data_IF_358564460819
#
_entry.id   IF_358564460819
#
_cell.length_a   1.000
_cell.length_b   1.000
_cell.length_c   1.000
_cell.angle_alpha   90.00
_cell.angle_beta   90.00
_cell.angle_gamma   90.00
#
_symmetry.space_group_name_H-M   'P 1'
#
loop_
_entity.id
_entity.type
_entity.pdbx_description
1 polymer ?
2 non-polymer ?
3 water ?
#
# COMPACT_ATOMS: atom_id res chain seq x y z
N UNK A 7 9.55 15.14 -8.96
CA UNK A 7 10.28 13.93 -9.27
C UNK A 7 9.85 12.78 -8.35
N UNK A 8 9.80 11.58 -8.91
CA UNK A 8 9.35 10.43 -8.13
C UNK A 8 10.49 9.73 -7.42
N UNK A 9 10.20 9.22 -6.23
CA UNK A 9 11.13 8.38 -5.51
C UNK A 9 10.43 7.05 -5.28
N UNK A 10 11.13 5.97 -5.63
CA UNK A 10 10.64 4.62 -5.37
C UNK A 10 11.37 4.05 -4.18
N UNK A 11 10.64 3.54 -3.20
CA UNK A 11 11.29 2.90 -2.05
C UNK A 11 11.15 1.37 -2.10
N UNK A 12 12.30 0.72 -2.24
CA UNK A 12 12.37 -0.73 -2.33
C UNK A 12 12.72 -1.32 -0.96
N UNK A 13 11.79 -2.06 -0.37
CA UNK A 13 12.06 -2.77 0.87
C UNK A 13 12.67 -4.12 0.52
N UNK A 14 14.00 -4.22 0.61
CA UNK A 14 14.64 -5.44 0.13
C UNK A 14 14.53 -6.58 1.12
N UNK A 15 14.16 -7.76 0.61
CA UNK A 15 14.07 -8.94 1.44
C UNK A 15 15.46 -9.42 1.79
N UNK A 16 15.62 -9.99 2.99
CA UNK A 16 16.91 -10.51 3.40
C UNK A 16 17.35 -11.60 2.41
N UNK A 17 18.64 -11.61 2.09
CA UNK A 17 19.16 -12.56 1.12
C UNK A 17 18.79 -12.16 -0.31
N UNK A 18 18.42 -10.89 -0.48
CA UNK A 18 18.14 -10.36 -1.80
C UNK A 18 19.32 -10.58 -2.74
N UNK A 19 19.03 -10.95 -3.99
CA UNK A 19 20.06 -11.15 -5.01
C UNK A 19 20.07 -9.95 -5.97
N UNK A 20 21.05 -9.06 -5.80
CA UNK A 20 21.12 -7.85 -6.63
C UNK A 20 21.08 -8.17 -8.12
N UNK A 21 20.47 -7.28 -8.90
CA UNK A 21 20.30 -7.52 -10.33
C UNK A 21 20.82 -6.38 -11.22
N UNK A 22 20.86 -6.65 -12.51
CA UNK A 22 21.21 -5.65 -13.51
C UNK A 22 20.57 -6.03 -14.83
N UNK A 23 20.60 -5.11 -15.81
CA UNK A 23 19.89 -5.29 -17.08
C UNK A 23 20.19 -6.61 -17.79
N UNK A 24 21.35 -7.20 -17.52
CA UNK A 24 21.76 -8.42 -18.23
C UNK A 24 21.16 -9.70 -17.67
N UNK A 25 20.48 -9.60 -16.54
CA UNK A 25 19.82 -10.78 -15.97
C UNK A 25 18.41 -10.98 -16.54
N UNK A 26 18.03 -10.17 -17.54
CA UNK A 26 16.67 -10.20 -18.06
C UNK A 26 16.59 -10.29 -19.59
N UNK A 27 15.78 -11.24 -20.07
CA UNK A 27 15.49 -11.36 -21.49
C UNK A 27 14.21 -10.61 -21.86
N UNK A 28 14.30 -9.72 -22.83
CA UNK A 28 13.14 -8.98 -23.29
C UNK A 28 12.20 -9.85 -24.12
N UNK A 29 10.93 -9.90 -23.72
CA UNK A 29 9.94 -10.74 -24.41
C UNK A 29 8.92 -9.95 -25.23
N UNK A 30 8.41 -8.87 -24.65
CA UNK A 30 7.34 -8.11 -25.29
C UNK A 30 7.36 -6.67 -24.83
N UNK A 31 6.81 -5.78 -25.66
CA UNK A 31 6.59 -4.39 -25.27
C UNK A 31 5.09 -4.15 -25.27
N UNK A 32 4.57 -3.65 -24.16
CA UNK A 32 3.13 -3.45 -24.04
C UNK A 32 2.80 -2.01 -23.67
N UNK A 33 1.66 -1.53 -24.18
CA UNK A 33 1.09 -0.28 -23.71
C UNK A 33 0.03 -0.61 -22.68
N UNK A 34 0.28 -0.23 -21.43
CA UNK A 34 -0.63 -0.57 -20.35
C UNK A 34 -1.38 0.64 -19.79
N UNK A 35 -2.05 1.36 -20.68
CA UNK A 35 -2.83 2.52 -20.30
C UNK A 35 -2.16 3.42 -19.30
N UNK A 36 -2.68 3.39 -18.07
CA UNK A 36 -2.22 4.30 -17.02
C UNK A 36 -0.81 3.95 -16.55
N UNK A 37 -0.38 2.73 -16.84
CA UNK A 37 0.97 2.32 -16.46
C UNK A 37 2.01 2.75 -17.49
N UNK A 38 1.54 3.20 -18.65
CA UNK A 38 2.46 3.55 -19.71
C UNK A 38 3.13 2.34 -20.33
N UNK A 39 4.35 2.55 -20.83
CA UNK A 39 5.10 1.53 -21.54
C UNK A 39 5.65 0.49 -20.56
N UNK A 40 5.27 -0.77 -20.75
CA UNK A 40 5.75 -1.83 -19.87
C UNK A 40 6.42 -2.91 -20.70
N UNK A 41 7.62 -3.31 -20.29
CA UNK A 41 8.28 -4.44 -20.95
C UNK A 41 8.01 -5.73 -20.21
N UNK A 42 7.61 -6.77 -20.94
CA UNK A 42 7.53 -8.10 -20.34
C UNK A 42 8.89 -8.75 -20.50
N UNK A 43 9.48 -9.20 -19.39
CA UNK A 43 10.83 -9.73 -19.41
C UNK A 43 10.89 -11.08 -18.70
N UNK A 44 11.94 -11.85 -19.00
CA UNK A 44 12.16 -13.13 -18.33
C UNK A 44 13.47 -13.11 -17.55
N UNK A 45 13.41 -13.48 -16.28
CA UNK A 45 14.60 -13.54 -15.44
C UNK A 45 15.47 -14.70 -15.95
N UNK A 46 16.76 -14.42 -16.15
CA UNK A 46 17.63 -15.44 -16.71
C UNK A 46 18.25 -16.34 -15.64
N UNK A 47 18.75 -15.73 -14.57
CA UNK A 47 19.46 -16.48 -13.54
C UNK A 47 18.85 -16.34 -12.14
N UNK A 48 19.38 -17.11 -11.19
CA UNK A 48 19.00 -16.98 -9.79
C UNK A 48 17.84 -17.84 -9.34
N UNK A 49 17.40 -17.62 -8.12
CA UNK A 49 16.30 -18.38 -7.52
C UNK A 49 15.05 -18.34 -8.39
N UNK A 50 14.75 -17.16 -8.93
CA UNK A 50 13.55 -17.00 -9.75
C UNK A 50 13.83 -17.11 -11.25
N UNK A 51 14.90 -17.83 -11.62
CA UNK A 51 15.19 -18.01 -13.04
C UNK A 51 13.95 -18.49 -13.80
N UNK A 52 13.76 -17.93 -14.99
CA UNK A 52 12.62 -18.26 -15.87
C UNK A 52 11.31 -17.54 -15.52
N UNK A 53 11.27 -16.86 -14.38
CA UNK A 53 10.07 -16.12 -13.99
C UNK A 53 9.83 -14.94 -14.94
N UNK A 54 8.57 -14.75 -15.35
CA UNK A 54 8.20 -13.59 -16.13
C UNK A 54 7.90 -12.42 -15.20
N UNK A 55 8.32 -11.22 -15.61
CA UNK A 55 8.08 -10.01 -14.83
C UNK A 55 7.71 -8.86 -15.74
N UNK A 56 7.08 -7.84 -15.17
CA UNK A 56 6.95 -6.56 -15.85
C UNK A 56 8.20 -5.73 -15.55
N UNK A 57 8.65 -4.96 -16.52
CA UNK A 57 9.75 -4.03 -16.29
C UNK A 57 9.36 -2.63 -16.70
N UNK A 58 9.61 -1.69 -15.80
CA UNK A 58 9.39 -0.27 -16.07
C UNK A 58 10.75 0.39 -16.09
N UNK A 59 10.99 1.23 -17.09
CA UNK A 59 12.21 2.03 -17.13
C UNK A 59 11.82 3.49 -16.98
N UNK A 60 12.17 4.06 -15.83
CA UNK A 60 11.79 5.43 -15.51
C UNK A 60 12.95 6.39 -15.74
N UNK A 61 12.68 7.48 -16.44
CA UNK A 61 13.66 8.55 -16.55
C UNK A 61 13.47 9.47 -15.36
N UNK A 62 14.57 10.01 -14.84
CA UNK A 62 14.49 10.89 -13.68
C UNK A 62 13.59 10.28 -12.62
N UNK A 63 14.13 9.30 -11.89
CA UNK A 63 13.46 8.77 -10.72
C UNK A 63 14.54 8.44 -9.70
N UNK A 64 14.22 8.64 -8.44
CA UNK A 64 15.15 8.35 -7.36
C UNK A 64 14.81 6.99 -6.78
N UNK A 65 15.84 6.23 -6.41
CA UNK A 65 15.68 4.94 -5.75
C UNK A 65 16.13 5.03 -4.31
N UNK A 66 15.28 4.55 -3.40
CA UNK A 66 15.66 4.43 -2.00
C UNK A 66 15.53 2.96 -1.64
N UNK A 67 16.54 2.41 -0.96
CA UNK A 67 16.54 0.99 -0.63
C UNK A 67 16.57 0.84 0.88
N UNK A 68 15.60 0.11 1.42
CA UNK A 68 15.42 0.00 2.87
C UNK A 68 15.38 -1.46 3.31
N UNK A 69 15.86 -1.72 4.53
CA UNK A 69 15.79 -3.06 5.09
C UNK A 69 14.44 -3.35 5.71
N UNK A 70 14.06 -4.61 5.65
CA UNK A 70 12.86 -5.05 6.36
C UNK A 70 13.22 -5.29 7.82
N UNK A 71 12.23 -5.28 8.69
CA UNK A 71 12.47 -5.52 10.11
C UNK A 71 12.46 -7.00 10.45
N UNK A 78 13.39 -19.45 10.06
CA UNK A 78 13.24 -20.34 8.91
C UNK A 78 13.63 -19.67 7.60
N UNK A 79 14.37 -20.38 6.77
CA UNK A 79 14.76 -19.89 5.45
C UNK A 79 13.63 -20.10 4.46
N UNK A 80 12.78 -19.09 4.30
CA UNK A 80 11.60 -19.20 3.45
C UNK A 80 11.84 -18.61 2.07
N UNK A 81 11.28 -19.26 1.05
CA UNK A 81 11.23 -18.67 -0.29
C UNK A 81 9.85 -18.05 -0.46
N UNK A 82 9.79 -16.80 -0.92
CA UNK A 82 8.51 -16.11 -1.03
C UNK A 82 7.60 -16.69 -2.12
N UNK A 83 6.30 -16.69 -1.86
CA UNK A 83 5.31 -17.01 -2.87
C UNK A 83 4.31 -15.85 -3.02
N UNK A 84 3.52 -15.89 -4.08
CA UNK A 84 2.61 -14.79 -4.35
C UNK A 84 1.52 -14.67 -3.28
N UNK A 85 1.05 -13.45 -3.07
CA UNK A 85 -0.09 -13.19 -2.23
C UNK A 85 -1.15 -12.60 -3.15
N UNK A 86 -2.41 -13.01 -2.98
CA UNK A 86 -3.43 -12.58 -3.96
C UNK A 86 -3.66 -11.07 -4.04
N UNK A 87 -3.31 -10.30 -3.01
CA UNK A 87 -3.63 -8.86 -3.00
C UNK A 87 -2.43 -7.94 -2.90
N UNK A 88 -1.28 -8.44 -3.38
CA UNK A 88 -0.03 -7.68 -3.36
C UNK A 88 0.66 -7.79 -4.70
N UNK A 89 1.19 -6.67 -5.19
CA UNK A 89 2.19 -6.71 -6.25
C UNK A 89 3.54 -6.29 -5.69
N UNK A 90 4.56 -7.05 -6.07
CA UNK A 90 5.89 -6.86 -5.51
C UNK A 90 6.86 -6.22 -6.48
N UNK A 91 7.74 -5.41 -5.90
CA UNK A 91 8.94 -4.92 -6.58
C UNK A 91 10.06 -5.91 -6.23
N UNK A 92 10.50 -6.67 -7.24
CA UNK A 92 11.49 -7.71 -7.02
C UNK A 92 12.89 -7.17 -7.15
N UNK A 93 13.08 -6.26 -8.11
CA UNK A 93 14.38 -5.64 -8.32
C UNK A 93 14.25 -4.18 -8.69
N UNK A 94 15.24 -3.38 -8.29
CA UNK A 94 15.28 -1.98 -8.67
C UNK A 94 16.74 -1.57 -8.74
N UNK A 95 17.15 -1.09 -9.91
CA UNK A 95 18.55 -0.75 -10.13
C UNK A 95 18.69 0.38 -11.14
N UNK A 96 19.71 1.21 -10.92
CA UNK A 96 19.95 2.38 -11.75
C UNK A 96 21.02 2.10 -12.83
N UNK A 97 20.80 2.60 -14.03
CA UNK A 97 21.74 2.42 -15.14
C UNK A 97 21.67 3.59 -16.10
N UNK A 98 22.76 4.33 -16.22
CA UNK A 98 22.84 5.46 -17.16
C UNK A 98 21.63 6.39 -17.06
N UNK A 99 21.41 6.95 -15.87
CA UNK A 99 20.34 7.91 -15.65
C UNK A 99 18.94 7.34 -15.65
N UNK A 100 18.81 6.02 -15.71
CA UNK A 100 17.50 5.38 -15.77
C UNK A 100 17.27 4.43 -14.59
N UNK A 101 16.06 4.44 -14.04
CA UNK A 101 15.69 3.54 -12.96
C UNK A 101 14.87 2.39 -13.52
N UNK A 102 15.38 1.17 -13.36
CA UNK A 102 14.72 -0.04 -13.82
C UNK A 102 13.96 -0.64 -12.65
N UNK A 103 12.66 -0.89 -12.84
CA UNK A 103 11.86 -1.59 -11.84
C UNK A 103 11.39 -2.91 -12.41
N UNK A 104 11.63 -3.99 -11.65
CA UNK A 104 11.17 -5.31 -12.05
C UNK A 104 10.05 -5.70 -11.10
N UNK A 105 8.85 -5.84 -11.65
CA UNK A 105 7.63 -5.97 -10.85
C UNK A 105 6.84 -7.20 -11.25
N UNK A 106 5.95 -7.65 -10.36
CA UNK A 106 4.97 -8.65 -10.77
C UNK A 106 4.24 -8.15 -12.02
N UNK A 107 4.08 -9.01 -13.02
CA UNK A 107 3.29 -8.63 -14.17
C UNK A 107 1.84 -8.43 -13.74
N UNK A 108 1.25 -7.29 -14.12
CA UNK A 108 -0.12 -6.98 -13.74
C UNK A 108 -0.92 -6.60 -14.98
N UNK A 109 -1.46 -7.60 -15.66
CA UNK A 109 -2.19 -7.38 -16.91
C UNK A 109 -3.43 -6.53 -16.69
N UNK A 110 -3.57 -5.47 -17.47
CA UNK A 110 -4.72 -4.61 -17.37
C UNK A 110 -4.93 -3.94 -16.01
N UNK A 111 -3.86 -3.78 -15.25
CA UNK A 111 -3.94 -3.10 -13.97
C UNK A 111 -4.37 -1.65 -14.09
N UNK A 112 -4.94 -1.09 -13.03
CA UNK A 112 -5.28 0.32 -13.00
C UNK A 112 -5.10 0.88 -11.60
N UNK A 113 -5.28 2.19 -11.44
CA UNK A 113 -5.10 2.87 -10.18
C UNK A 113 -6.37 2.89 -9.34
N UNK A 114 -6.25 2.66 -8.03
CA UNK A 114 -7.42 2.75 -7.18
C UNK A 114 -8.01 4.17 -7.25
N UNK A 115 -7.14 5.18 -7.32
CA UNK A 115 -7.58 6.58 -7.38
C UNK A 115 -8.41 6.87 -8.63
N UNK A 116 -8.18 6.12 -9.70
CA UNK A 116 -9.03 6.26 -10.89
C UNK A 116 -10.46 5.91 -10.52
N UNK A 117 -10.62 4.80 -9.79
CA UNK A 117 -11.95 4.37 -9.38
C UNK A 117 -12.57 5.33 -8.37
N UNK A 118 -11.79 5.71 -7.36
CA UNK A 118 -12.33 6.51 -6.26
C UNK A 118 -12.81 7.88 -6.74
N UNK A 119 -12.19 8.39 -7.80
CA UNK A 119 -12.62 9.65 -8.37
C UNK A 119 -13.96 9.51 -9.09
N UNK A 120 -14.24 8.32 -9.60
CA UNK A 120 -15.42 8.09 -10.43
C UNK A 120 -16.66 7.63 -9.65
N UNK A 121 -16.48 7.07 -8.46
CA UNK A 121 -17.58 6.44 -7.75
C UNK A 121 -17.81 7.04 -6.37
N UNK A 122 -19.02 6.84 -5.86
CA UNK A 122 -19.34 7.16 -4.49
C UNK A 122 -19.44 5.84 -3.73
N UNK A 123 -18.45 5.56 -2.89
CA UNK A 123 -18.45 4.30 -2.13
C UNK A 123 -19.47 4.29 -1.00
N UNK A 124 -20.19 3.19 -0.89
CA UNK A 124 -21.02 2.95 0.29
C UNK A 124 -20.21 2.15 1.30
N UNK A 125 -20.75 1.99 2.50
CA UNK A 125 -20.09 1.16 3.50
C UNK A 125 -19.90 -0.26 3.00
N UNK A 126 -20.90 -0.77 2.27
CA UNK A 126 -20.82 -2.11 1.73
C UNK A 126 -19.63 -2.25 0.77
N UNK A 127 -19.42 -1.23 -0.06
CA UNK A 127 -18.31 -1.25 -1.01
C UNK A 127 -17.00 -1.26 -0.26
N UNK A 128 -16.89 -0.38 0.72
CA UNK A 128 -15.65 -0.18 1.47
C UNK A 128 -15.25 -1.44 2.25
N UNK A 129 -16.24 -2.17 2.75
CA UNK A 129 -15.95 -3.42 3.46
C UNK A 129 -15.12 -4.35 2.58
N UNK A 130 -15.47 -4.42 1.31
CA UNK A 130 -14.76 -5.31 0.39
C UNK A 130 -13.32 -4.83 0.19
N UNK A 131 -13.16 -3.57 -0.20
CA UNK A 131 -11.81 -3.08 -0.52
C UNK A 131 -10.93 -3.07 0.71
N UNK A 132 -11.46 -2.63 1.84
CA UNK A 132 -10.66 -2.60 3.06
C UNK A 132 -10.32 -4.01 3.57
N UNK A 133 -11.18 -4.97 3.31
CA UNK A 133 -10.90 -6.34 3.73
C UNK A 133 -9.71 -6.94 2.96
N UNK A 134 -9.71 -6.80 1.64
CA UNK A 134 -8.56 -7.22 0.85
C UNK A 134 -7.31 -6.45 1.25
N UNK A 135 -7.44 -5.15 1.48
CA UNK A 135 -6.31 -4.32 1.88
C UNK A 135 -5.75 -4.77 3.23
N UNK A 136 -6.63 -5.13 4.16
CA UNK A 136 -6.19 -5.60 5.47
C UNK A 136 -5.37 -6.88 5.36
N UNK A 137 -5.81 -7.81 4.52
CA UNK A 137 -5.04 -9.03 4.33
C UNK A 137 -3.65 -8.71 3.74
N UNK A 138 -3.64 -7.84 2.74
CA UNK A 138 -2.39 -7.46 2.09
C UNK A 138 -1.45 -6.79 3.08
N UNK A 139 -1.94 -5.79 3.80
CA UNK A 139 -1.10 -5.02 4.71
C UNK A 139 -0.50 -5.90 5.81
N UNK A 140 -1.34 -6.78 6.38
CA UNK A 140 -0.86 -7.69 7.41
C UNK A 140 0.21 -8.61 6.86
N UNK A 141 0.04 -9.05 5.63
CA UNK A 141 1.05 -9.93 5.04
C UNK A 141 2.37 -9.20 4.89
N UNK A 142 2.32 -7.95 4.44
CA UNK A 142 3.54 -7.15 4.36
C UNK A 142 4.18 -6.97 5.73
N UNK A 143 3.36 -6.79 6.76
CA UNK A 143 3.89 -6.69 8.13
C UNK A 143 4.65 -7.96 8.50
N UNK A 144 4.09 -9.11 8.14
CA UNK A 144 4.77 -10.38 8.41
C UNK A 144 6.09 -10.50 7.67
N UNK A 145 6.20 -9.84 6.51
CA UNK A 145 7.44 -9.81 5.75
C UNK A 145 8.43 -8.80 6.31
N UNK A 146 8.01 -8.02 7.29
CA UNK A 146 8.86 -7.00 7.88
C UNK A 146 8.80 -5.62 7.25
N UNK A 147 7.77 -5.35 6.45
CA UNK A 147 7.57 -4.05 5.83
C UNK A 147 6.66 -3.15 6.68
N UNK A 148 7.13 -1.93 6.95
CA UNK A 148 6.32 -0.92 7.62
C UNK A 148 6.19 0.26 6.67
N UNK A 149 4.96 0.64 6.37
CA UNK A 149 4.69 1.67 5.35
C UNK A 149 4.98 3.08 5.79
N UNK A 150 4.52 3.45 6.98
CA UNK A 150 4.67 4.81 7.49
C UNK A 150 3.65 5.80 6.90
N UNK A 151 3.53 5.83 5.58
CA UNK A 151 2.54 6.70 4.94
C UNK A 151 1.77 5.99 3.84
N UNK A 152 1.31 4.78 4.14
CA UNK A 152 0.41 4.06 3.25
C UNK A 152 -0.67 5.02 2.74
N UNK A 153 -0.87 5.03 1.43
CA UNK A 153 -1.78 6.02 0.82
C UNK A 153 -2.39 5.47 -0.46
N UNK A 154 -3.38 6.18 -1.03
CA UNK A 154 -4.05 5.61 -2.21
C UNK A 154 -3.12 5.37 -3.40
N UNK A 155 -2.03 6.12 -3.53
CA UNK A 155 -1.09 5.90 -4.61
C UNK A 155 -0.44 4.51 -4.50
N UNK A 156 -0.54 3.87 -3.33
CA UNK A 156 0.01 2.54 -3.15
C UNK A 156 -0.98 1.44 -3.55
N UNK A 157 -2.18 1.84 -3.93
CA UNK A 157 -3.25 0.89 -4.16
C UNK A 157 -3.65 0.81 -5.61
N UNK A 158 -3.52 -0.39 -6.16
CA UNK A 158 -3.88 -0.67 -7.54
C UNK A 158 -5.06 -1.61 -7.58
N UNK A 159 -5.64 -1.79 -8.76
CA UNK A 159 -6.66 -2.79 -8.97
C UNK A 159 -6.23 -3.66 -10.13
N UNK A 160 -6.45 -4.97 -10.03
CA UNK A 160 -6.15 -5.85 -11.15
C UNK A 160 -7.29 -5.87 -12.17
N UNK A 161 -7.12 -6.67 -13.21
CA UNK A 161 -8.08 -6.69 -14.32
C UNK A 161 -9.45 -7.17 -13.88
N UNK A 162 -9.50 -7.83 -12.72
CA UNK A 162 -10.74 -8.33 -12.16
C UNK A 162 -11.35 -7.39 -11.12
N UNK A 163 -10.62 -6.33 -10.76
CA UNK A 163 -11.16 -5.34 -9.84
C UNK A 163 -10.77 -5.59 -8.39
N UNK A 164 -9.90 -6.58 -8.18
CA UNK A 164 -9.38 -6.84 -6.82
C UNK A 164 -8.21 -5.93 -6.47
N UNK A 165 -8.03 -5.71 -5.18
CA UNK A 165 -6.95 -4.91 -4.66
C UNK A 165 -5.58 -5.55 -4.96
N UNK A 166 -4.64 -4.71 -5.39
CA UNK A 166 -3.23 -5.08 -5.37
C UNK A 166 -2.52 -3.94 -4.67
N UNK A 167 -2.06 -4.19 -3.46
CA UNK A 167 -1.26 -3.24 -2.71
C UNK A 167 0.18 -3.37 -3.17
N UNK A 168 0.81 -2.25 -3.50
CA UNK A 168 2.23 -2.27 -3.84
C UNK A 168 3.06 -2.53 -2.58
N UNK A 169 4.08 -3.37 -2.69
CA UNK A 169 4.98 -3.57 -1.55
C UNK A 169 6.15 -2.59 -1.51
N UNK A 170 6.09 -1.59 -2.38
CA UNK A 170 7.10 -0.55 -2.45
C UNK A 170 6.51 0.82 -2.23
N UNK A 171 7.33 1.75 -1.74
CA UNK A 171 6.85 3.09 -1.48
C UNK A 171 6.97 3.98 -2.70
N UNK A 172 6.09 4.97 -2.78
CA UNK A 172 6.15 5.95 -3.86
C UNK A 172 5.97 7.33 -3.24
N UNK A 173 6.85 8.26 -3.61
CA UNK A 173 6.77 9.61 -3.07
C UNK A 173 7.20 10.64 -4.09
N UNK A 174 6.71 11.87 -3.92
CA UNK A 174 7.03 12.96 -4.82
C UNK A 174 8.07 13.85 -4.15
N UNK A 175 9.25 13.93 -4.76
CA UNK A 175 10.34 14.73 -4.20
C UNK A 175 10.82 15.78 -5.19
N UNK A 181 14.60 21.85 -0.73
CA UNK A 181 15.93 21.85 -1.32
C UNK A 181 16.78 20.70 -0.79
N UNK A 182 16.79 20.52 0.52
CA UNK A 182 17.52 19.41 1.14
C UNK A 182 16.75 18.09 0.96
N UNK A 183 17.49 17.02 0.68
CA UNK A 183 16.86 15.71 0.50
C UNK A 183 16.59 15.02 1.83
N UNK A 184 15.49 14.26 1.90
CA UNK A 184 15.16 13.50 3.11
C UNK A 184 15.13 12.02 2.78
N UNK A 185 15.57 11.19 3.72
CA UNK A 185 15.56 9.76 3.49
C UNK A 185 14.12 9.26 3.43
N UNK A 186 13.25 9.88 4.22
CA UNK A 186 11.83 9.54 4.18
C UNK A 186 10.99 10.78 3.91
N UNK A 187 10.25 10.75 2.80
CA UNK A 187 9.33 11.83 2.46
C UNK A 187 7.91 11.31 2.49
N UNK A 188 7.22 11.52 3.61
CA UNK A 188 5.89 11.00 3.77
C UNK A 188 4.79 12.00 3.47
N UNK A 189 3.67 11.51 2.98
CA UNK A 189 2.48 12.33 2.79
C UNK A 189 1.79 12.49 4.15
N UNK A 190 1.86 13.70 4.69
CA UNK A 190 1.52 13.96 6.08
C UNK A 190 0.10 13.49 6.47
N UNK A 191 -0.84 13.68 5.55
CA UNK A 191 -2.24 13.40 5.85
C UNK A 191 -2.48 11.94 6.25
N UNK A 192 -1.57 11.05 5.85
CA UNK A 192 -1.75 9.61 6.10
C UNK A 192 -0.90 9.11 7.25
N UNK A 193 -0.12 9.99 7.84
CA UNK A 193 0.82 9.59 8.88
C UNK A 193 0.22 9.62 10.30
N UNK A 194 0.51 8.58 11.08
CA UNK A 194 0.06 8.52 12.47
C UNK A 194 0.79 9.56 13.30
N UNK A 195 0.23 9.91 14.47
CA UNK A 195 0.89 10.88 15.35
C UNK A 195 2.34 10.49 15.66
N UNK A 196 2.56 9.24 16.06
CA UNK A 196 3.89 8.79 16.45
C UNK A 196 4.88 8.82 15.29
N UNK A 197 4.36 8.81 14.06
CA UNK A 197 5.23 8.93 12.89
C UNK A 197 5.57 10.40 12.69
N UNK A 198 4.56 11.26 12.80
CA UNK A 198 4.75 12.69 12.71
C UNK A 198 5.74 13.16 13.79
N UNK A 199 5.73 12.50 14.94
CA UNK A 199 6.63 12.82 16.05
C UNK A 199 8.08 12.46 15.77
N UNK A 200 8.29 11.43 14.95
CA UNK A 200 9.63 10.93 14.67
C UNK A 200 10.31 10.41 15.93
N UNK A 201 9.52 9.97 16.90
CA UNK A 201 10.06 9.47 18.16
C UNK A 201 9.98 7.93 18.28
N UNK A 202 9.77 7.27 17.14
CA UNK A 202 9.72 5.83 17.10
C UNK A 202 8.32 5.30 16.86
N UNK A 203 8.22 4.20 16.12
CA UNK A 203 6.92 3.63 15.80
C UNK A 203 7.06 2.18 15.37
N UNK A 204 5.91 1.53 15.18
CA UNK A 204 5.87 0.13 14.76
C UNK A 204 4.80 -0.05 13.68
N UNK A 205 4.48 -1.30 13.37
CA UNK A 205 3.46 -1.61 12.39
C UNK A 205 2.12 -0.97 12.73
N UNK A 206 1.88 -0.71 14.02
CA UNK A 206 0.62 -0.12 14.42
C UNK A 206 0.39 1.25 13.79
N UNK A 207 1.46 1.91 13.34
CA UNK A 207 1.31 3.19 12.63
C UNK A 207 0.51 2.99 11.34
N UNK A 208 0.67 1.83 10.71
CA UNK A 208 0.03 1.58 9.44
C UNK A 208 -1.47 1.36 9.58
N UNK A 209 -1.91 0.94 10.77
CA UNK A 209 -3.35 0.75 11.01
C UNK A 209 -4.04 2.10 11.16
N UNK A 210 -3.31 3.10 11.66
CA UNK A 210 -3.81 4.48 11.62
C UNK A 210 -4.02 4.86 10.16
N UNK A 211 -3.02 4.65 9.32
CA UNK A 211 -3.12 5.00 7.92
C UNK A 211 -4.28 4.24 7.28
N UNK A 212 -4.46 2.98 7.67
CA UNK A 212 -5.58 2.18 7.19
C UNK A 212 -6.91 2.88 7.53
N UNK A 213 -7.02 3.40 8.75
CA UNK A 213 -8.17 4.20 9.15
C UNK A 213 -8.34 5.45 8.28
N UNK A 214 -7.24 6.13 7.96
CA UNK A 214 -7.36 7.31 7.11
C UNK A 214 -7.88 6.90 5.74
N UNK A 215 -7.38 5.80 5.21
CA UNK A 215 -7.86 5.31 3.93
C UNK A 215 -9.35 5.04 4.00
N UNK A 216 -9.77 4.38 5.07
CA UNK A 216 -11.18 4.05 5.27
C UNK A 216 -12.03 5.32 5.35
N UNK A 217 -11.58 6.28 6.13
CA UNK A 217 -12.29 7.56 6.28
C UNK A 217 -12.45 8.22 4.92
N UNK A 218 -11.35 8.27 4.16
CA UNK A 218 -11.37 8.90 2.85
C UNK A 218 -12.27 8.17 1.85
N UNK A 219 -12.26 6.84 1.89
CA UNK A 219 -13.15 6.06 1.02
C UNK A 219 -14.61 6.37 1.31
N UNK A 220 -14.95 6.46 2.59
CA UNK A 220 -16.34 6.63 3.01
C UNK A 220 -16.85 8.05 2.79
N UNK A 221 -15.98 9.04 2.94
CA UNK A 221 -16.40 10.45 2.93
C UNK A 221 -15.92 11.26 1.74
N UNK A 222 -14.88 10.77 1.07
CA UNK A 222 -14.26 11.51 -0.01
C UNK A 222 -13.42 12.68 0.48
N UNK A 223 -13.19 12.73 1.79
CA UNK A 223 -12.35 13.76 2.41
C UNK A 223 -11.35 13.12 3.35
N UNK A 224 -10.33 13.88 3.75
CA UNK A 224 -9.35 13.40 4.72
C UNK A 224 -9.71 13.87 6.13
N UNK A 225 -9.46 13.01 7.13
CA UNK A 225 -9.90 13.34 8.49
C UNK A 225 -9.10 14.47 9.13
N UNK A 226 -7.82 14.56 8.82
CA UNK A 226 -6.96 15.59 9.37
C UNK A 226 -6.26 16.35 8.26
N UNK A 227 -6.69 17.58 8.04
CA UNK A 227 -6.24 18.35 6.90
C UNK A 227 -6.18 19.82 7.26
N UNK A 228 -4.99 20.40 7.14
CA UNK A 228 -4.80 21.81 7.41
C UNK A 228 -4.51 22.59 6.14
N UNK A 229 -4.19 23.87 6.29
CA UNK A 229 -3.84 24.71 5.16
C UNK A 229 -2.45 24.37 4.64
N UNK A 230 -1.60 23.89 5.55
CA UNK A 230 -0.23 23.53 5.20
C UNK A 230 0.25 22.36 6.06
N UNK A 231 1.40 21.80 5.72
CA UNK A 231 1.92 20.63 6.42
C UNK A 231 1.97 20.85 7.92
N UNK A 232 2.47 22.01 8.33
CA UNK A 232 2.61 22.31 9.76
C UNK A 232 1.28 22.18 10.51
N UNK A 233 0.23 22.76 9.94
CA UNK A 233 -1.08 22.75 10.59
C UNK A 233 -1.65 21.34 10.63
N UNK A 234 -1.56 20.63 9.49
CA UNK A 234 -2.04 19.24 9.41
C UNK A 234 -1.36 18.40 10.49
N UNK A 235 -0.06 18.60 10.66
CA UNK A 235 0.69 17.89 11.70
C UNK A 235 0.14 18.20 13.09
N UNK A 236 -0.16 19.47 13.33
CA UNK A 236 -0.74 19.88 14.60
C UNK A 236 -2.06 19.16 14.83
N UNK A 237 -2.87 19.08 13.77
CA UNK A 237 -4.18 18.44 13.83
C UNK A 237 -4.11 16.93 14.08
N UNK A 238 -3.17 16.27 13.42
CA UNK A 238 -2.97 14.85 13.64
C UNK A 238 -2.61 14.58 15.10
N UNK A 239 -1.88 15.51 15.70
CA UNK A 239 -1.44 15.35 17.08
C UNK A 239 -2.49 15.73 18.11
N UNK A 240 -3.30 16.74 17.80
CA UNK A 240 -4.17 17.35 18.80
C UNK A 240 -5.63 17.55 18.39
N UNK A 241 -5.87 17.64 17.08
CA UNK A 241 -7.22 17.86 16.57
C UNK A 241 -8.20 16.77 16.99
N UNK A 242 -9.33 17.17 17.55
CA UNK A 242 -10.39 16.22 17.84
C UNK A 242 -11.20 15.97 16.57
N UNK A 243 -11.23 14.73 16.12
CA UNK A 243 -11.89 14.39 14.86
C UNK A 243 -13.40 14.51 14.93
N UNK A 244 -13.98 15.26 13.99
CA UNK A 244 -15.42 15.38 13.88
C UNK A 244 -15.95 14.23 13.03
N UNK A 245 -16.44 13.19 13.70
CA UNK A 245 -16.90 11.97 13.02
C UNK A 245 -18.20 12.20 12.27
N UNK A 246 -18.21 11.97 10.94
CA UNK A 246 -19.42 12.15 10.15
C UNK A 246 -20.57 11.28 10.64
N UNK A 247 -21.67 11.93 11.03
CA UNK A 247 -22.81 11.24 11.61
C UNK A 247 -23.59 10.34 10.66
N UNK A 248 -23.39 10.50 9.35
CA UNK A 248 -24.07 9.63 8.41
C UNK A 248 -23.50 8.22 8.45
N UNK A 249 -22.31 8.08 9.01
CA UNK A 249 -21.66 6.78 9.10
C UNK A 249 -22.38 5.87 10.11
N UNK A 250 -22.43 4.58 9.81
CA UNK A 250 -23.04 3.60 10.72
C UNK A 250 -22.30 3.52 12.06
N UNK A 251 -22.97 3.02 13.11
CA UNK A 251 -22.31 2.91 14.40
C UNK A 251 -21.04 2.06 14.26
N UNK A 252 -21.12 1.02 13.43
CA UNK A 252 -20.01 0.08 13.28
C UNK A 252 -18.83 0.75 12.58
N UNK A 253 -19.11 1.54 11.54
CA UNK A 253 -18.07 2.30 10.86
C UNK A 253 -17.44 3.29 11.83
N UNK A 254 -18.28 4.00 12.58
CA UNK A 254 -17.77 4.99 13.52
C UNK A 254 -16.89 4.33 14.57
N UNK A 255 -17.33 3.18 15.07
CA UNK A 255 -16.57 2.45 16.07
C UNK A 255 -15.20 2.06 15.55
N UNK A 256 -15.16 1.47 14.37
CA UNK A 256 -13.87 1.04 13.81
C UNK A 256 -12.93 2.23 13.64
N UNK A 257 -13.45 3.34 13.11
CA UNK A 257 -12.64 4.52 12.91
C UNK A 257 -12.11 5.05 14.24
N UNK A 258 -12.98 5.13 15.26
CA UNK A 258 -12.52 5.59 16.56
C UNK A 258 -11.40 4.71 17.11
N UNK A 259 -11.52 3.40 16.93
CA UNK A 259 -10.51 2.48 17.44
C UNK A 259 -9.21 2.52 16.64
N UNK A 260 -9.29 2.84 15.35
CA UNK A 260 -8.08 3.00 14.55
C UNK A 260 -7.40 4.35 14.77
N UNK A 261 -8.15 5.34 15.25
CA UNK A 261 -7.62 6.69 15.41
C UNK A 261 -7.27 7.01 16.86
N UNK A 262 -7.05 5.99 17.68
CA UNK A 262 -6.44 6.19 18.99
C UNK A 262 -5.03 6.77 18.82
N UNK A 263 -4.75 7.90 19.46
CA UNK A 263 -3.45 8.52 19.31
C UNK A 263 -2.31 7.75 19.98
N UNK A 264 -2.62 7.06 21.07
CA UNK A 264 -1.63 6.20 21.70
C UNK A 264 -1.61 4.86 20.97
N UNK A 265 -0.51 4.57 20.26
CA UNK A 265 -0.51 3.35 19.45
C UNK A 265 -0.78 2.09 20.27
N UNK A 266 -0.44 2.10 21.56
CA UNK A 266 -0.68 0.93 22.39
C UNK A 266 -2.17 0.61 22.55
N UNK A 267 -3.02 1.62 22.36
CA UNK A 267 -4.46 1.45 22.51
C UNK A 267 -5.20 1.27 21.18
N UNK A 268 -4.46 1.36 20.10
CA UNK A 268 -5.03 1.36 18.75
C UNK A 268 -5.41 -0.05 18.31
N UNK A 269 -6.54 -0.17 17.62
CA UNK A 269 -6.98 -1.46 17.11
C UNK A 269 -5.90 -1.95 16.13
N UNK A 270 -5.54 -3.22 16.26
CA UNK A 270 -4.49 -3.81 15.43
C UNK A 270 -3.12 -3.79 16.09
N UNK A 271 -3.00 -3.12 17.22
CA UNK A 271 -1.72 -3.02 17.91
C UNK A 271 -1.43 -4.18 18.87
N UNK A 272 -2.47 -4.91 19.26
CA UNK A 272 -2.32 -6.04 20.18
C UNK A 272 -1.59 -7.22 19.57
N UNK A 273 -1.31 -8.26 20.37
CA UNK A 273 -0.59 -9.43 19.85
C UNK A 273 -1.28 -10.07 18.65
N UNK A 274 -2.61 -10.03 18.63
CA UNK A 274 -3.34 -10.63 17.50
C UNK A 274 -3.36 -9.74 16.26
N UNK A 275 -2.85 -8.51 16.37
CA UNK A 275 -2.70 -7.66 15.20
C UNK A 275 -3.95 -7.52 14.36
N UNK A 276 -3.85 -7.88 13.08
CA UNK A 276 -4.95 -7.70 12.15
C UNK A 276 -6.22 -8.43 12.59
N UNK A 277 -6.11 -9.46 13.41
CA UNK A 277 -7.30 -10.19 13.80
C UNK A 277 -8.23 -9.28 14.61
N UNK A 278 -7.65 -8.29 15.28
CA UNK A 278 -8.45 -7.33 16.05
C UNK A 278 -9.36 -6.55 15.11
N UNK A 279 -8.86 -6.28 13.91
CA UNK A 279 -9.65 -5.62 12.88
C UNK A 279 -10.63 -6.59 12.21
N UNK A 280 -10.17 -7.79 11.88
CA UNK A 280 -11.01 -8.77 11.20
C UNK A 280 -12.22 -9.15 12.04
N UNK A 281 -12.07 -9.07 13.36
CA UNK A 281 -13.12 -9.46 14.32
C UNK A 281 -14.09 -8.32 14.60
N UNK A 282 -13.77 -7.13 14.10
CA UNK A 282 -14.62 -5.98 14.38
C UNK A 282 -15.98 -6.10 13.70
N UNK A 283 -17.01 -5.56 14.34
CA UNK A 283 -18.35 -5.69 13.78
C UNK A 283 -18.51 -5.12 12.36
N UNK A 284 -17.73 -4.09 12.03
CA UNK A 284 -17.78 -3.54 10.70
C UNK A 284 -17.57 -4.62 9.63
N UNK A 285 -16.69 -5.59 9.93
CA UNK A 285 -16.37 -6.64 8.97
C UNK A 285 -17.11 -7.97 9.17
N UNK A 286 -18.18 -7.94 9.98
CA UNK A 286 -18.84 -9.19 10.37
C UNK A 286 -19.33 -10.04 9.20
N UNK A 287 -19.63 -9.41 8.07
CA UNK A 287 -20.16 -10.11 6.91
C UNK A 287 -19.07 -10.77 6.06
N UNK A 288 -17.81 -10.45 6.34
CA UNK A 288 -16.73 -10.98 5.51
C UNK A 288 -16.32 -12.41 5.87
N UNK A 289 -16.30 -13.28 4.85
CA UNK A 289 -15.73 -14.61 4.94
C UNK A 289 -14.28 -14.49 4.49
N UNK A 290 -13.35 -14.52 5.44
CA UNK A 290 -11.96 -14.20 5.14
C UNK A 290 -11.30 -15.28 4.28
N UNK A 291 -11.75 -16.52 4.39
CA UNK A 291 -11.18 -17.57 3.57
C UNK A 291 -11.63 -17.44 2.12
N UNK A 292 -12.92 -17.20 1.92
CA UNK A 292 -13.45 -16.96 0.57
C UNK A 292 -12.80 -15.73 -0.03
N UNK A 293 -12.63 -14.69 0.78
CA UNK A 293 -11.95 -13.49 0.30
C UNK A 293 -10.54 -13.79 -0.19
N UNK A 294 -9.76 -14.49 0.62
CA UNK A 294 -8.40 -14.82 0.26
C UNK A 294 -8.33 -15.64 -1.04
N UNK A 295 -9.31 -16.52 -1.23
CA UNK A 295 -9.39 -17.34 -2.44
C UNK A 295 -9.89 -16.55 -3.67
N UNK A 296 -10.16 -15.26 -3.51
CA UNK A 296 -10.64 -14.40 -4.62
C UNK A 296 -11.99 -14.85 -5.13
N UNK A 297 -12.81 -15.34 -4.22
CA UNK A 297 -14.14 -15.88 -4.54
C UNK A 297 -15.26 -14.90 -4.20
N UNK A 298 -14.89 -13.69 -3.78
CA UNK A 298 -15.86 -12.61 -3.57
C UNK A 298 -15.66 -11.56 -4.66
N UNK A 299 -16.74 -11.16 -5.34
CA UNK A 299 -16.62 -10.22 -6.44
C UNK A 299 -16.58 -8.76 -5.99
N UNK A 300 -15.71 -7.97 -6.62
CA UNK A 300 -15.60 -6.54 -6.27
C UNK A 300 -16.88 -5.78 -6.61
N UNK A 301 -17.17 -4.72 -5.87
CA UNK A 301 -18.33 -3.85 -6.13
C UNK A 301 -18.27 -3.23 -7.53
N UNK A 302 -17.05 -3.00 -8.04
CA UNK A 302 -16.88 -2.37 -9.34
C UNK A 302 -15.96 -3.23 -10.19
N UNK A 303 -16.37 -3.48 -11.42
CA UNK A 303 -15.61 -4.33 -12.33
C UNK A 303 -15.10 -3.44 -13.45
N UNK A 304 -13.78 -3.42 -13.66
CA UNK A 304 -13.21 -2.55 -14.69
C UNK A 304 -13.63 -2.99 -16.09
X LIG B 1 2.21 8.37 -13.93
X LIG B 1 2.36 6.84 -13.67
X LIG B 1 1.36 6.10 -13.69
X LIG B 1 3.63 6.29 -13.58
X LIG B 1 3.72 4.97 -13.14
X LIG B 1 3.97 4.07 -14.26
X LIG B 1 5.15 4.46 -14.89
X LIG B 1 4.82 4.85 -12.06
X LIG B 1 4.51 5.65 -10.96
X LIG B 1 5.22 6.80 -10.69
X LIG B 1 6.32 7.00 -11.23
X LIG B 1 4.56 7.88 -9.89
X LIG B 1 5.00 3.41 -11.70
X LIG B 1 6.18 3.19 -10.75
X LIG B 1 5.13 2.60 -12.83
X LIG B 1 4.10 2.63 -13.76
X LIG B 1 2.84 2.24 -13.26
X LIG B 1 2.84 1.00 -12.62
X LIG B 1 3.23 -0.27 -13.40
X LIG B 1 3.58 -0.22 -14.60
X LIG B 1 2.48 0.87 -11.34
X LIG B 1 2.00 2.00 -10.43
X LIG B 1 2.10 1.84 -9.04
X LIG B 1 1.61 2.81 -8.19
X LIG B 1 0.97 3.93 -8.75
X LIG B 1 0.47 4.93 -7.92
X LIG B 1 0.84 4.08 -10.13
X LIG B 1 1.33 3.08 -10.98
X LIG B 1 2.48 -0.35 -10.68
X LIG B 1 2.83 -1.64 -11.37
X LIG B 1 2.80 -2.78 -10.62
X LIG B 1 3.14 -3.96 -11.24
X LIG B 1 3.08 -5.08 -10.47
X LIG B 1 3.53 -3.99 -12.58
X LIG B 1 3.56 -2.81 -13.29
X LIG B 1 3.22 -1.62 -12.68
X LIG B 1 3.94 -2.80 -14.66
X LIG B 1 3.04 8.71 -14.33
X LIG B 1 1.47 8.51 -14.54
X LIG B 1 2.03 8.82 -13.08
X LIG B 1 2.87 4.71 -12.75
X LIG B 1 3.21 4.14 -14.87
X LIG B 1 5.64 5.21 -12.42
X LIG B 1 4.29 8.60 -10.49
X LIG B 1 5.19 8.22 -9.22
X LIG B 1 3.77 7.52 -9.45
X LIG B 1 4.20 3.15 -11.23
X LIG B 1 7.02 3.34 -11.23
X LIG B 1 6.11 3.82 -10.01
X LIG B 1 6.16 2.28 -10.40
X LIG B 1 4.29 2.05 -14.51
X LIG B 1 2.54 1.04 -8.67
X LIG B 1 1.69 2.73 -7.22
X LIG B 1 0.39 4.86 -10.49
X LIG B 1 1.25 3.17 -11.95
X LIG B 1 2.53 -2.77 -9.69
X LIG B 1 3.77 -4.82 -13.00
X LIG B 1 0.55 4.86 -7.02
X LIG B 1 3.31 -5.87 -10.82
X LIG B 1 3.96 -2.02 -15.10
#
# INVERSE_FOLDING_TARGET
GMGSIKEIAITHHVKEGHEKADPSQFELLKVLGQGSFGKVFLVKKISGSDARQLYAMKVLKKATLKVRDRVRTKMERDILVEVNHPFIVKLHYAFQTEGKLYLILDFLRGGDLFTRLSKEVMFTEEDVKFYLAELALALDHLHSLGIIYRDLKPENILLDEEGHIKLTDFGLSKESIDHEKKAYSFCGTVEYMAPEVVNRRGHTQSADWWSFGVLMFEMLTGTLPFQGKDRKETMTMILKAKLGMPQFLSPEAQSLLRMLFKRNPANRLGAGPDGVEEIKRHSFFSTIDWNKLYRREIHPPFKP
SL0 C1 C2 O1 O2 C3 C4 O3 C5 O4 C6 O5 C7 C8 C9 O6 C10 O7 C11 C12 O8 C13 C14 C15 C16 C17 O9 C18 C19 O10 C20 C21 C22 O11 C23 C24 C25 O12 H733 H731 H732 H23 H22 H24 H643 H642 H641 H25 H512 H513 H511 H21 H12 H13 H15 H16 H8 H6 H221 H231 H241
#
